data_IF_095548145268
#
_entry.id   IF_095548145268
#
_cell.length_a   1.000
_cell.length_b   1.000
_cell.length_c   1.000
_cell.angle_alpha   90.00
_cell.angle_beta   90.00
_cell.angle_gamma   90.00
#
_symmetry.space_group_name_H-M   'P 1'
#
loop_
_entity.id
_entity.type
_entity.pdbx_description
1 polymer ?
#
# COMPACT_ATOMS: atom_id res chain seq x y z
N UNK A 1 1.88 2.64 -15.24
CA UNK A 1 2.88 2.86 -15.83
C UNK A 1 3.28 1.59 -16.90
N UNK A 2 4.19 0.92 -17.03
CA UNK A 2 4.50 -0.30 -16.96
C UNK A 2 3.82 -1.05 -18.14
N UNK A 3 2.32 -1.21 -17.16
CA UNK A 3 0.78 -2.08 -18.13
C UNK A 3 0.26 -1.18 -19.05
N UNK A 4 0.39 0.22 -18.48
CA UNK A 4 -0.17 0.81 -19.56
C UNK A 4 0.72 0.85 -20.98
N UNK A 5 1.92 0.82 -20.83
CA UNK A 5 2.66 1.15 -22.24
C UNK A 5 2.99 -0.43 -22.81
N UNK A 6 2.16 -1.66 -21.72
CA UNK A 6 1.76 -2.85 -22.66
C UNK A 6 0.67 -2.68 -23.49
N UNK A 7 0.02 -2.18 -22.85
CA UNK A 7 -1.25 -2.35 -23.66
C UNK A 7 -1.33 -1.54 -24.78
N UNK A 8 -0.46 -0.34 -24.75
CA UNK A 8 -1.08 0.76 -25.81
C UNK A 8 0.17 0.28 -26.92
N UNK A 9 1.35 -0.73 -26.77
CA UNK A 9 2.67 -0.04 -27.18
C UNK A 9 3.25 -1.80 -27.50
N UNK A 10 2.66 -2.97 -27.01
CA UNK A 10 3.01 -4.08 -27.30
C UNK A 10 3.16 -4.59 -29.32
N UNK A 11 2.19 -4.30 -29.71
CA UNK A 11 2.18 -4.28 -30.99
C UNK A 11 3.15 -3.70 -31.94
N UNK A 12 4.08 -2.88 -31.29
CA UNK A 12 4.82 -2.22 -32.34
C UNK A 12 6.36 -2.57 -31.21
N UNK A 13 6.97 -3.74 -30.37
CA UNK A 13 7.45 -3.66 -29.77
C UNK A 13 8.12 -5.23 -30.37
N UNK A 14 9.50 -5.51 -30.21
CA UNK A 14 9.84 -6.81 -30.62
C UNK A 14 9.23 -8.23 -29.03
N UNK A 15 8.58 -9.40 -30.09
CA UNK A 15 8.19 -10.12 -28.84
C UNK A 15 8.50 -10.71 -27.72
N UNK A 16 10.40 -10.86 -27.55
CA UNK A 16 11.04 -10.75 -25.96
C UNK A 16 11.03 -9.06 -25.40
N UNK A 17 10.78 -8.24 -26.36
CA UNK A 17 10.95 -7.35 -25.18
C UNK A 17 9.45 -6.96 -24.69
N UNK A 18 8.75 -7.19 -25.53
CA UNK A 18 7.28 -7.11 -25.08
C UNK A 18 7.20 -8.20 -23.90
N UNK A 19 7.20 -9.41 -24.09
CA UNK A 19 6.98 -10.52 -22.92
C UNK A 19 7.93 -9.87 -21.46
N UNK A 20 9.55 -9.56 -22.02
CA UNK A 20 9.69 -8.84 -20.39
C UNK A 20 8.75 -7.61 -19.99
N UNK A 21 8.46 -6.67 -20.52
CA UNK A 21 7.34 -5.66 -19.86
C UNK A 21 6.21 -6.55 -19.50
N UNK A 22 6.02 -6.89 -19.85
CA UNK A 22 5.00 -7.84 -18.96
C UNK A 22 5.25 -8.63 -17.59
N UNK A 23 6.46 -9.20 -18.02
CA UNK A 23 6.37 -10.20 -16.38
C UNK A 23 7.61 -8.81 -15.64
N UNK A 24 7.81 -7.44 -16.13
CA UNK A 24 8.59 -6.58 -15.00
C UNK A 24 7.19 -5.89 -14.41
N UNK A 25 6.06 -5.85 -15.44
CA UNK A 25 4.34 -4.69 -14.76
C UNK A 25 4.02 -5.80 -13.35
N UNK A 26 4.19 -7.50 -13.72
CA UNK A 26 3.47 -8.45 -12.91
C UNK A 26 4.30 -8.16 -11.76
N UNK A 27 5.93 -8.47 -11.84
CA UNK A 27 6.63 -8.09 -10.43
C UNK A 27 6.43 -6.93 -9.48
N UNK A 28 6.34 -5.98 -10.08
CA UNK A 28 6.12 -4.41 -9.62
C UNK A 28 4.99 -4.86 -8.92
N UNK A 29 4.05 -4.97 -9.54
CA UNK A 29 2.15 -4.99 -8.96
C UNK A 29 2.34 -5.92 -7.37
N UNK A 30 3.20 -7.16 -7.91
CA UNK A 30 3.31 -8.00 -6.20
C UNK A 30 4.32 -7.36 -5.48
N UNK A 31 5.26 -6.78 -6.03
CA UNK A 31 6.27 -6.20 -4.90
C UNK A 31 5.65 -4.78 -4.56
N UNK A 32 4.96 -4.12 -5.01
CA UNK A 32 4.08 -2.86 -4.43
C UNK A 32 3.03 -3.71 -3.36
N UNK A 33 2.27 -4.22 -3.61
CA UNK A 33 1.65 -5.32 -2.67
C UNK A 33 1.90 -5.84 -1.55
N UNK A 34 3.12 -6.13 -1.48
CA UNK A 34 3.99 -6.73 -0.59
C UNK A 34 4.71 -5.35 0.52
N UNK A 35 4.76 -4.35 0.03
CA UNK A 35 5.38 -3.10 0.95
C UNK A 35 3.95 -2.41 1.66
N UNK A 36 3.39 -2.52 0.96
CA UNK A 36 1.76 -1.51 1.21
C UNK A 36 1.38 -2.65 2.19
N UNK A 37 1.25 -4.27 2.07
CA UNK A 37 0.98 -4.86 3.69
C UNK A 37 1.93 -5.00 5.01
N UNK A 38 3.39 -4.79 4.34
CA UNK A 38 4.48 -4.64 6.07
C UNK A 38 4.08 -2.90 5.95
N UNK A 39 4.36 -2.44 5.57
CA UNK A 39 4.11 -0.63 6.04
C UNK A 39 2.90 -0.74 6.47
N UNK A 40 1.50 -1.12 6.30
CA UNK A 40 0.51 -1.40 7.05
C UNK A 40 0.82 -1.92 8.76
N UNK A 41 1.15 -3.24 8.43
CA UNK A 41 1.75 -4.02 9.36
C UNK A 41 2.54 -3.66 10.45
N UNK A 42 3.67 -2.51 10.38
CA UNK A 42 4.28 -1.80 11.14
C UNK A 42 3.74 -0.34 11.56
N UNK A 43 2.76 -0.23 10.58
CA UNK A 43 1.58 0.77 11.54
C UNK A 43 0.40 0.31 12.52
N UNK A 44 0.11 -1.01 12.53
CA UNK A 44 -0.34 -1.15 13.05
C UNK A 44 -1.09 -2.70 14.25
N UNK A 45 0.47 -2.83 14.41
CA UNK A 45 1.36 -4.26 15.28
C UNK A 45 1.84 -3.59 16.10
N UNK A 46 2.79 -4.79 16.83
CA UNK A 46 3.82 -4.53 17.61
C UNK A 46 4.70 -5.10 16.82
N UNK A 47 6.18 -4.61 16.67
CA UNK A 47 7.26 -5.25 16.03
C UNK A 47 7.52 -6.73 15.98
N UNK A 48 7.56 -7.36 17.02
CA UNK A 48 7.25 -8.85 16.73
C UNK A 48 6.02 -9.26 15.39
N UNK A 49 4.99 -8.96 16.01
CA UNK A 49 3.81 -9.09 15.04
C UNK A 49 4.21 -8.77 13.70
N UNK A 50 4.37 -7.50 13.41
CA UNK A 50 4.66 -7.25 12.32
C UNK A 50 5.66 -7.72 11.17
N UNK A 51 7.23 -7.97 12.24
CA UNK A 51 8.12 -9.05 11.84
C UNK A 51 7.44 -10.33 10.64
N UNK A 52 6.38 -10.96 11.90
CA UNK A 52 5.78 -11.91 11.42
C UNK A 52 4.68 -12.11 10.22
N UNK A 53 4.17 -10.85 10.03
CA UNK A 53 3.36 -10.46 9.11
C UNK A 53 4.01 -10.20 7.81
N UNK A 54 5.19 -9.40 8.04
CA UNK A 54 5.75 -8.64 6.93
C UNK A 54 6.82 -9.87 6.12
N UNK A 55 6.74 -11.37 7.15
CA UNK A 55 7.63 -12.36 6.81
C UNK A 55 6.38 -13.11 5.92
N UNK A 56 5.21 -13.19 6.02
CA UNK A 56 4.36 -13.64 5.54
C UNK A 56 3.87 -13.71 3.98
N UNK A 57 4.32 -11.76 4.04
CA UNK A 57 4.03 -11.08 2.93
C UNK A 57 5.06 -11.55 2.57
N UNK A 58 6.04 -11.88 2.68
CA UNK A 58 7.54 -12.08 1.54
C UNK A 58 7.19 -12.95 1.25
N UNK A 59 6.71 -14.06 1.98
CA UNK A 59 6.68 -15.28 1.25
C UNK A 59 5.37 -15.39 0.38
N UNK A 60 4.19 -15.47 0.49
CA UNK A 60 3.07 -14.33 -0.53
C UNK A 60 3.94 -14.02 -1.69
N UNK A 61 4.59 -12.90 -1.58
CA UNK A 61 5.43 -12.27 -2.95
C UNK A 61 6.42 -13.40 -4.13
N UNK A 62 6.86 -14.01 -3.08
CA UNK A 62 7.94 -15.49 -3.63
C UNK A 62 6.98 -16.25 -4.53
N UNK A 63 5.83 -16.67 -3.43
CA UNK A 63 5.20 -17.74 -4.06
C UNK A 63 4.28 -16.96 -5.81
N UNK A 64 3.99 -15.85 -5.57
CA UNK A 64 3.31 -14.98 -6.61
C UNK A 64 4.34 -14.88 -7.81
N UNK A 65 5.65 -14.35 -7.50
CA UNK A 65 6.61 -14.35 -8.37
C UNK A 65 7.28 -15.71 -8.94
N UNK A 66 7.22 -16.82 -8.20
CA UNK A 66 7.17 -17.75 -9.13
C UNK A 66 6.12 -18.60 -10.40
N UNK A 67 5.06 -17.92 -9.17
CA UNK A 67 3.86 -18.53 -10.24
C UNK A 67 3.59 -17.56 -11.25
N UNK A 68 3.79 -16.24 -11.28
CA UNK A 68 4.24 -15.47 -12.56
C UNK A 68 5.22 -15.40 -13.14
N UNK A 69 6.01 -16.60 -13.03
CA UNK A 69 7.22 -17.26 -14.36
C UNK A 69 6.83 -17.96 -15.57
N UNK A 70 5.61 -18.64 -15.22
CA UNK A 70 5.23 -19.23 -16.12
C UNK A 70 3.51 -19.02 -16.54
N UNK A 71 3.57 -18.24 -15.57
CA UNK A 71 2.04 -17.46 -16.03
C UNK A 71 1.91 -16.07 -16.85
N UNK A 72 0.96 -15.50 -18.14
CA UNK A 72 0.98 -14.07 -17.90
C UNK A 72 -0.50 -13.33 -17.90
N UNK A 73 -1.25 -14.63 -16.98
CA UNK A 73 -2.93 -14.41 -16.35
C UNK A 73 -2.57 -13.04 -15.95
N UNK A 74 -3.38 -12.00 -16.01
CA UNK A 74 -3.45 -11.01 -14.98
C UNK A 74 -4.39 -11.52 -12.89
N UNK A 75 -5.01 -12.45 -13.30
CA UNK A 75 -5.60 -13.04 -12.17
C UNK A 75 -5.00 -12.99 -11.25
N UNK A 76 -3.76 -13.55 -11.07
CA UNK A 76 -2.77 -13.28 -10.08
C UNK A 76 -2.61 -12.66 -9.73
N UNK A 77 -2.66 -11.54 -9.96
CA UNK A 77 -2.40 -10.09 -9.43
C UNK A 77 -3.63 -9.97 -8.88
N UNK A 78 -4.79 -10.13 -9.34
CA UNK A 78 -5.98 -9.90 -8.79
C UNK A 78 -6.44 -10.56 -7.51
N UNK A 79 -6.18 -12.15 -7.46
CA UNK A 79 -5.78 -12.80 -6.13
C UNK A 79 -5.00 -11.76 -5.26
N UNK A 80 -3.71 -11.62 -5.43
CA UNK A 80 -2.54 -10.99 -4.86
C UNK A 80 -2.79 -9.79 -3.90
N UNK A 81 -3.59 -8.93 -5.06
CA UNK A 81 -4.34 -7.56 -4.37
C UNK A 81 -5.15 -7.77 -3.86
N UNK A 82 -5.94 -8.49 -3.50
CA UNK A 82 -7.49 -8.41 -3.38
C UNK A 82 -6.79 -9.33 -1.56
N UNK A 83 -5.63 -10.45 -1.23
CA UNK A 83 -5.42 -10.79 -0.05
C UNK A 83 -4.88 -9.66 0.34
N UNK A 84 -4.07 -8.69 0.39
CA UNK A 84 -3.03 -7.92 0.57
C UNK A 84 -3.97 -7.07 0.89
N UNK A 85 -4.95 -6.59 0.13
CA UNK A 85 -6.20 -5.50 0.48
C UNK A 85 -7.22 -5.71 1.55
N UNK A 86 -7.57 -6.97 1.76
CA UNK A 86 -8.50 -7.96 3.04
C UNK A 86 -7.57 -7.94 3.98
N UNK A 87 -6.04 -8.58 4.05
CA UNK A 87 -5.54 -8.28 5.28
C UNK A 87 -5.32 -6.77 5.82
N UNK A 88 -4.90 -5.75 4.97
CA UNK A 88 -4.85 -4.48 5.50
C UNK A 88 -5.80 -3.55 6.37
N UNK A 89 -6.95 -4.36 5.29
CA UNK A 89 -8.53 -3.82 6.19
C UNK A 89 -8.46 -4.24 7.51
N UNK A 90 -8.16 -5.67 8.03
CA UNK A 90 -8.13 -5.95 8.90
C UNK A 90 -7.36 -5.52 10.28
N UNK A 91 -5.95 -5.04 9.63
CA UNK A 91 -4.69 -4.36 10.45
C UNK A 91 -5.17 -2.77 10.58
N UNK A 92 -5.79 -2.00 9.60
CA UNK A 92 -6.68 -0.87 9.85
C UNK A 92 -7.59 -1.22 10.86
N UNK A 93 -8.62 -1.99 10.95
CA UNK A 93 -9.59 -2.53 12.00
C UNK A 93 -9.13 -2.66 13.24
N UNK A 94 -8.04 -3.42 13.50
CA UNK A 94 -7.47 -3.80 14.72
C UNK A 94 -6.70 -2.28 15.49
N UNK A 95 -5.97 -1.46 14.39
CA UNK A 95 -5.28 -0.60 14.91
C UNK A 95 -6.38 0.54 15.24
N UNK A 96 -7.81 0.96 14.68
CA UNK A 96 -8.69 1.27 15.25
C UNK A 96 -9.18 0.96 16.34
N UNK A 97 -9.61 -0.41 16.59
CA UNK A 97 -10.29 -1.17 17.98
C UNK A 97 -9.18 -0.83 18.93
N UNK A 98 -7.80 -0.69 18.72
CA UNK A 98 -6.93 -1.43 20.04
C UNK A 98 -6.27 0.14 20.15
N UNK A 99 -6.18 1.30 18.98
CA UNK A 99 -5.41 2.64 19.81
C UNK A 99 -6.68 3.76 18.81
N UNK A 100 -7.83 3.51 18.26
CA UNK A 100 -8.23 4.56 17.48
C UNK A 100 -7.23 5.68 16.91
N UNK A 101 -6.17 4.57 15.73
CA UNK A 101 -5.42 5.26 15.47
C UNK A 101 -6.03 6.12 14.39
N UNK A 102 -5.67 7.45 13.81
CA UNK A 102 -6.23 8.68 12.58
C UNK A 102 -6.31 7.75 11.65
N UNK A 103 -5.13 7.16 11.40
CA UNK A 103 -5.22 6.29 10.13
C UNK A 103 -5.65 5.72 9.54
N UNK A 104 -6.57 5.05 10.80
CA UNK A 104 -7.00 3.54 10.08
C UNK A 104 -8.28 3.73 9.04
N UNK A 105 -9.02 5.48 9.87
CA UNK A 105 -10.25 5.05 8.75
C UNK A 105 -9.68 6.09 6.77
N UNK A 106 -8.73 6.61 7.19
CA UNK A 106 -8.53 6.43 6.09
C UNK A 106 -7.61 5.74 5.11
N UNK A 107 -6.86 4.55 5.33
CA UNK A 107 -6.86 3.22 5.09
C UNK A 107 -7.82 2.50 4.66
N UNK A 108 -9.09 2.64 5.48
CA UNK A 108 -9.99 1.58 5.09
C UNK A 108 -10.47 2.04 4.49
N UNK A 109 -11.50 3.29 4.46
CA UNK A 109 -12.10 4.21 3.12
C UNK A 109 -11.24 4.28 2.02
N UNK A 110 -10.32 4.53 1.58
CA UNK A 110 -9.37 3.75 0.38
C UNK A 110 -9.78 3.02 -0.23
N UNK A 111 -9.49 1.61 0.67
CA UNK A 111 -9.53 0.30 0.47
C UNK A 111 -11.08 -0.06 0.18
N UNK A 112 -11.81 0.30 0.78
CA UNK A 112 -13.53 0.34 0.28
C UNK A 112 -13.91 0.92 -1.04
N UNK A 113 -13.35 2.19 -0.78
CA UNK A 113 -13.57 2.94 -2.34
C UNK A 113 -13.33 2.30 -3.57
N UNK A 114 -12.17 1.55 -3.57
CA UNK A 114 -10.89 0.85 -4.43
C UNK A 114 -11.93 -0.37 -4.60
N UNK A 115 -12.03 -0.94 -3.82
CA UNK A 115 -13.64 -1.84 -4.10
C UNK A 115 -14.61 -1.46 -4.87
N UNK A 116 -15.14 -0.49 -4.59
CA UNK A 116 -16.62 0.05 -5.10
C UNK A 116 -16.32 0.38 -6.55
N UNK A 117 -14.54 0.85 -6.66
CA UNK A 117 -14.38 0.66 -8.15
C UNK A 117 -14.02 -0.41 -8.69
N UNK A 118 -13.79 -1.41 -7.86
CA UNK A 118 -13.79 -2.72 -8.65
C UNK A 118 -15.44 -3.20 -9.08
N UNK A 119 -16.41 -2.63 -8.59
CA UNK A 119 -17.32 -3.03 -8.90
C UNK A 119 -18.21 -2.17 -9.88
N UNK A 120 -17.85 -0.82 -9.79
CA UNK A 120 -18.26 0.30 -11.00
C UNK A 120 -17.46 -0.66 -12.40
N UNK A 121 -16.42 -1.76 -12.69
CA UNK A 121 -15.49 -1.86 -13.75
C UNK A 121 -16.32 -3.27 -13.94
N UNK A 122 -16.89 -4.38 -13.03
CA UNK A 122 -17.06 -5.61 -12.93
C UNK A 122 -18.63 -5.42 -13.91
N UNK A 123 -19.26 -4.49 -13.10
CA UNK A 123 -20.86 -3.98 -13.73
C UNK A 123 -20.73 -2.96 -14.89
N UNK A 124 -20.01 -2.91 -15.45
CA UNK A 124 -19.32 -2.02 -16.59
C UNK A 124 -20.35 -0.54 -16.34
N UNK A 125 -19.98 0.03 -15.68
CA UNK A 125 -21.20 1.14 -15.10
C UNK A 125 -20.35 2.36 -15.57
N UNK A 126 -21.50 3.15 -16.76
CA UNK A 126 -21.21 4.30 -17.52
C UNK A 126 -22.08 5.01 -17.22
N UNK A 127 -21.68 6.23 -16.73
CA UNK A 127 -22.45 7.45 -16.63
C UNK A 127 -22.98 8.23 -17.45
N UNK A 128 -22.46 8.08 -18.49
CA UNK A 128 -23.10 8.27 -20.26
C UNK A 128 -22.00 8.08 -21.24
N UNK A 129 -22.48 8.33 -22.22
CA UNK A 129 -21.45 8.01 -23.88
C UNK A 129 -20.48 8.62 -24.13
N UNK A 130 -19.99 9.75 -23.14
CA UNK A 130 -18.49 10.72 -22.77
C UNK A 130 -17.58 10.13 -21.85
N UNK A 131 -18.03 9.31 -20.53
CA UNK A 131 -17.71 8.84 -19.49
C UNK A 131 -18.29 7.14 -19.31
N UNK A 132 -17.37 6.84 -19.65
CA UNK A 132 -17.23 5.51 -19.80
C UNK A 132 -16.78 4.52 -18.26
N UNK A 133 -17.16 3.40 -17.82
CA UNK A 133 -17.06 2.70 -16.50
C UNK A 133 -15.43 2.82 -16.59
N UNK A 134 -14.46 2.70 -17.54
CA UNK A 134 -13.15 2.49 -17.62
C UNK A 134 -12.65 4.80 -16.94
N UNK A 135 -13.48 5.16 -17.40
CA UNK A 135 -13.25 6.20 -16.67
C UNK A 135 -13.62 6.76 -15.29
N UNK A 136 -14.83 6.18 -14.96
CA UNK A 136 -15.44 6.70 -13.55
C UNK A 136 -14.61 5.50 -12.64
N UNK A 137 -14.07 4.45 -13.18
CA UNK A 137 -13.54 3.59 -12.41
C UNK A 137 -12.05 4.01 -12.05
N UNK A 138 -11.71 4.84 -12.99
CA UNK A 138 -10.29 5.64 -13.02
C UNK A 138 -10.66 6.61 -11.75
N UNK A 139 -11.22 7.60 -11.99
CA UNK A 139 -11.72 8.54 -11.09
C UNK A 139 -11.83 8.25 -9.84
N UNK A 140 -12.55 7.16 -9.66
CA UNK A 140 -13.07 6.69 -7.86
C UNK A 140 -11.26 5.99 -7.94
N UNK A 141 -10.81 5.79 -8.55
CA UNK A 141 -9.49 4.94 -8.08
C UNK A 141 -8.45 6.12 -7.58
N UNK A 142 -8.50 7.15 -8.18
CA UNK A 142 -7.66 8.04 -7.64
C UNK A 142 -8.09 8.54 -6.57
N UNK A 143 -9.56 9.05 -6.30
CA UNK A 143 -9.80 9.08 -4.97
C UNK A 143 -9.65 7.88 -4.02
N UNK A 144 -9.75 7.17 -4.19
CA UNK A 144 -9.12 5.50 -3.21
C UNK A 144 -7.63 5.85 -2.55
N UNK A 145 -6.61 6.42 -4.01
CA UNK A 145 -5.66 6.52 -3.93
C UNK A 145 -4.86 7.53 -2.92
N UNK A 146 -5.80 8.66 -3.09
CA UNK A 146 -5.68 10.11 -2.05
C UNK A 146 -6.02 9.74 -0.63
N UNK A 147 -6.96 8.82 -0.52
CA UNK A 147 -7.30 8.84 0.91
C UNK A 147 -5.89 7.39 1.72
N UNK A 148 -5.87 6.67 1.21
CA UNK A 148 -4.73 5.44 0.79
C UNK A 148 -3.50 6.18 1.19
N UNK A 149 -3.26 7.81 1.14
CA UNK A 149 -1.96 8.34 1.08
C UNK A 149 -1.60 8.97 1.89
N UNK A 150 -3.13 9.20 2.49
CA UNK A 150 -3.52 10.58 3.61
C UNK A 150 -3.51 9.69 4.48
N UNK A 151 -4.03 8.05 4.62
CA UNK A 151 -3.45 7.45 5.70
C UNK A 151 -1.83 6.87 6.13
N UNK A 152 -1.22 6.61 4.86
CA UNK A 152 0.19 6.37 5.08
C UNK A 152 0.69 7.78 5.60
N UNK A 153 0.21 8.80 5.18
CA UNK A 153 0.91 9.80 5.82
C UNK A 153 0.94 10.29 7.10
N UNK A 154 -0.26 9.67 7.82
CA UNK A 154 -0.62 9.57 9.17
C UNK A 154 0.02 8.58 9.82
N UNK A 155 0.36 6.94 9.45
CA UNK A 155 1.20 6.47 9.58
C UNK A 155 2.41 6.93 9.50
N UNK A 156 3.17 7.51 8.64
CA UNK A 156 4.68 8.24 9.60
C UNK A 156 4.71 9.15 10.19
N UNK A 157 3.82 9.85 10.50
CA UNK A 157 3.74 11.33 11.36
C UNK A 157 3.87 10.37 12.99
N UNK A 158 3.17 9.24 12.94
CA UNK A 158 2.91 8.36 14.32
C UNK A 158 4.16 7.42 14.19
N UNK A 159 4.79 7.28 13.20
CA UNK A 159 6.15 6.31 13.62
C UNK A 159 7.64 7.27 13.82
N UNK A 160 7.12 8.35 13.88
CA UNK A 160 8.44 9.59 13.87
C UNK A 160 8.92 9.84 15.33
N UNK A 161 7.66 9.84 16.28
CA UNK A 161 7.47 10.51 17.23
C UNK A 161 7.58 12.17 17.13
N UNK A 162 7.55 13.06 18.51
CA UNK A 162 8.13 13.94 18.69
C UNK A 162 9.33 13.97 18.68
N UNK A 163 10.58 14.51 17.67
CA UNK A 163 11.19 14.80 17.70
C UNK A 163 11.39 15.39 19.55
N UNK A 164 12.79 14.86 20.59
CA UNK A 164 12.73 15.64 21.33
C UNK A 164 13.13 17.06 20.98
N UNK A 165 12.15 18.25 20.97
CA UNK A 165 13.09 19.40 21.18
C UNK A 165 14.36 19.38 21.90
N UNK A 166 15.04 19.85 21.98
CA UNK A 166 15.95 19.86 22.61
C UNK A 166 16.41 20.30 24.54
N UNK A 167 15.31 20.32 24.98
CA UNK A 167 14.78 20.64 26.07
C UNK A 167 15.27 19.29 26.68
N UNK A 168 15.69 18.09 26.14
CA UNK A 168 16.17 17.31 27.01
C UNK A 168 17.83 17.24 27.06
N UNK A 169 18.14 18.33 26.26
CA UNK A 169 19.39 19.01 26.94
C UNK A 169 19.59 20.04 27.52
N UNK A 170 18.79 20.69 27.75
CA UNK A 170 18.33 21.85 28.70
C UNK A 170 18.24 21.62 30.26
N UNK A 171 18.27 20.40 30.98
CA UNK A 171 17.80 19.85 32.09
C UNK A 171 19.39 19.45 32.85
N UNK A 172 20.06 19.75 31.97
CA UNK A 172 21.96 19.99 32.68
C UNK A 172 21.72 20.92 33.73
N UNK A 173 21.11 20.51 35.09
CA UNK A 173 21.31 21.66 36.35
C UNK A 173 22.27 22.18 36.16
N UNK A 174 22.81 23.56 36.12
CA UNK A 174 24.28 24.21 36.72
C UNK A 174 25.48 23.60 37.15
N UNK A 175 26.27 23.05 36.71
CA UNK A 175 27.29 22.25 37.26
C UNK A 175 27.79 23.39 38.57
N UNK A 176 27.98 23.15 39.54
CA UNK A 176 28.17 24.13 41.23
C UNK A 176 29.66 24.31 40.66
N UNK A 177 29.92 25.79 40.74
CA UNK A 177 31.59 26.03 40.93
C UNK A 177 32.50 25.37 41.74
N UNK A 178 31.96 25.29 43.21
CA UNK A 178 32.50 24.95 44.27
C UNK A 178 31.80 24.12 45.01
N UNK A 179 32.47 22.52 44.46
CA UNK A 179 31.96 21.41 45.81
C UNK A 179 32.65 21.45 47.19
N UNK A 180 33.32 22.55 47.52
CA UNK A 180 33.63 22.47 49.18
C UNK A 180 33.86 23.70 49.66
N UNK A 181 32.75 24.25 49.63
CA UNK A 181 32.12 25.29 50.45
C UNK A 181 31.25 25.10 51.62
#
# INVERSE_FOLDING_TARGET
MLGGTWHGFSGQLSLPSATLLWKVTLAATGTASFFLLAGAAFGSLSTRAAIAVTAAAAAKLLVFLVWSASHDEFDGVIVDSTAAMAAILVLAAVAWIRRRAPASRWIAAGILLSAAAAVVEALSLSPGPFFSHDDLYHVVQIAALYLLYRGGRLLRAASSGPFPDGSFFASKPPIDPNPYE
#
